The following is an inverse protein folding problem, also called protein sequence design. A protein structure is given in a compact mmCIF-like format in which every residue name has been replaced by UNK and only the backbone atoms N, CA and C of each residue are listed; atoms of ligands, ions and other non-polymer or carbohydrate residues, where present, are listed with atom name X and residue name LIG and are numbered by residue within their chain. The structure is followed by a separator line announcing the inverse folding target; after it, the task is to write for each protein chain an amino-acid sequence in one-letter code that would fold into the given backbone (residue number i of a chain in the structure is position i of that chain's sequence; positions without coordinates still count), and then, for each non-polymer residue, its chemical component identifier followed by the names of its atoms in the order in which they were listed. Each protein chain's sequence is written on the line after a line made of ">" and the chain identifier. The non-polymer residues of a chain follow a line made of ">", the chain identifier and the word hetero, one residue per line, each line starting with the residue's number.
data_IF_950132788730
#
_entry.id   IF_950132788730
#
_cell.length_a   1.000
_cell.length_b   1.000
_cell.length_c   1.000
_cell.angle_alpha   90.00
_cell.angle_beta   90.00
_cell.angle_gamma   90.00
#
_symmetry.space_group_name_H-M   'P 1'
#
loop_
_entity.id
_entity.type
_entity.pdbx_description
1 polymer ?
#
# COMPACT_ATOMS: atom_id res chain seq x y z
N UNK A 1 19.16 -11.51 1.06
CA UNK A 1 19.87 -10.26 -0.06
C UNK A 1 18.74 -9.65 -0.22
N UNK A 2 18.91 -8.56 -1.06
CA UNK A 2 18.13 -8.01 -1.51
C UNK A 2 17.31 -8.41 -3.14
N UNK A 3 16.12 -8.26 -3.45
CA UNK A 3 15.30 -8.80 -4.58
C UNK A 3 15.15 -7.34 -5.74
N UNK A 4 15.19 -7.95 -6.97
CA UNK A 4 14.54 -7.04 -7.83
C UNK A 4 13.15 -7.26 -7.87
N UNK A 5 12.06 -5.83 -7.16
CA UNK A 5 10.31 -6.52 -7.56
C UNK A 5 10.35 -6.92 -8.59
N UNK A 6 11.05 -7.10 -9.86
CA UNK A 6 10.74 -7.75 -10.99
C UNK A 6 11.07 -9.08 -11.32
N UNK A 7 12.33 -9.64 -9.89
CA UNK A 7 12.92 -11.03 -10.35
C UNK A 7 11.50 -12.15 -10.46
N UNK A 8 9.82 -11.87 -10.16
CA UNK A 8 9.14 -12.51 -10.48
C UNK A 8 7.77 -11.94 -11.54
N UNK A 9 8.24 -10.91 -12.58
CA UNK A 9 7.51 -10.21 -13.13
C UNK A 9 7.09 -10.67 -14.63
N UNK A 10 5.87 -11.46 -14.80
CA UNK A 10 5.20 -11.19 -15.84
C UNK A 10 3.50 -12.08 -15.42
N UNK A 11 3.34 -11.93 -14.30
CA UNK A 11 2.08 -12.20 -14.01
C UNK A 11 1.33 -11.70 -12.86
N UNK A 12 0.02 -12.68 -13.35
CA UNK A 12 -1.14 -11.87 -12.59
C UNK A 12 -1.19 -11.58 -11.23
N UNK A 13 -1.44 -10.48 -10.55
CA UNK A 13 -1.80 -9.80 -9.37
C UNK A 13 -2.84 -10.88 -8.76
N UNK A 14 -2.65 -11.83 -7.59
CA UNK A 14 -3.57 -11.99 -7.05
C UNK A 14 -3.43 -11.21 -5.20
N UNK A 15 -5.12 -11.37 -4.49
CA UNK A 15 -5.31 -10.64 -3.59
C UNK A 15 -6.33 -11.16 -2.72
N UNK A 16 -6.55 -11.36 -1.68
CA UNK A 16 -7.29 -12.07 -0.77
C UNK A 16 -7.80 -10.86 0.37
N UNK A 17 -9.11 -10.85 0.67
CA UNK A 17 -9.83 -9.95 1.89
C UNK A 17 -10.35 -10.89 2.37
N UNK A 18 -9.82 -10.97 3.70
CA UNK A 18 -10.77 -11.68 5.22
C UNK A 18 -11.29 -10.69 6.08
N UNK A 19 -12.52 -10.64 6.31
CA UNK A 19 -13.19 -10.09 7.13
C UNK A 19 -13.72 -11.26 8.31
N UNK A 20 -13.73 -10.53 9.31
CA UNK A 20 -13.48 -11.16 10.73
C UNK A 20 -12.34 -12.84 10.57
N UNK A 21 -11.71 -12.90 9.62
CA UNK A 21 -11.02 -13.81 9.39
C UNK A 21 -11.42 -14.83 8.28
N UNK A 22 -12.49 -14.54 7.64
CA UNK A 22 -13.55 -14.90 6.66
C UNK A 22 -13.30 -14.77 5.43
N UNK A 23 -12.96 -15.14 4.41
CA UNK A 23 -12.74 -14.31 2.91
C UNK A 23 -13.76 -13.58 2.71
N UNK A 24 -14.14 -12.72 1.95
CA UNK A 24 -15.02 -11.94 1.60
C UNK A 24 -16.13 -12.97 0.34
N UNK A 25 -17.42 -12.30 0.22
CA UNK A 25 -18.08 -13.06 -0.73
C UNK A 25 -17.43 -13.17 -2.60
N UNK A 26 -17.20 -14.09 -3.24
CA UNK A 26 -16.88 -13.79 -4.36
C UNK A 26 -17.63 -13.06 -5.30
N UNK A 27 -19.03 -12.42 -5.57
CA UNK A 27 -19.58 -12.41 -6.14
C UNK A 27 -19.32 -10.83 -5.73
N UNK A 28 -18.39 -10.42 -5.07
CA UNK A 28 -18.45 -8.67 -4.59
C UNK A 28 -17.00 -8.64 -5.63
N UNK A 29 -17.47 -7.27 -6.27
CA UNK A 29 -16.67 -6.81 -7.43
C UNK A 29 -15.38 -5.40 -6.95
N UNK A 30 -14.57 -6.11 -6.59
CA UNK A 30 -13.48 -5.06 -5.70
C UNK A 30 -13.05 -4.16 -7.24
N UNK A 31 -12.94 -2.87 -7.03
CA UNK A 31 -12.21 -1.81 -8.08
C UNK A 31 -10.87 -1.62 -7.90
N UNK A 32 -10.59 -1.42 -6.39
CA UNK A 32 -9.79 -1.03 -5.82
C UNK A 32 -8.87 -1.32 -4.79
N UNK A 33 -7.87 -1.21 -4.36
CA UNK A 33 -7.48 -1.52 -2.83
C UNK A 33 -6.41 -0.13 -2.81
N UNK A 34 -6.46 0.50 -1.76
CA UNK A 34 -5.49 1.14 -1.54
C UNK A 34 -5.26 1.16 -0.25
N UNK A 35 -3.40 0.97 0.37
CA UNK A 35 -2.92 0.57 1.24
C UNK A 35 -1.49 1.80 1.19
N UNK A 36 -1.45 2.53 2.61
CA UNK A 36 -0.96 3.37 2.84
C UNK A 36 -0.76 3.23 4.38
N UNK A 37 1.06 2.87 5.11
CA UNK A 37 1.41 2.53 5.84
C UNK A 37 2.42 3.84 5.62
N UNK A 38 2.40 4.52 7.16
CA UNK A 38 3.62 5.80 7.61
C UNK A 38 3.74 5.71 8.69
N UNK A 39 4.93 6.50 9.05
CA UNK A 39 5.38 6.42 10.53
C UNK A 39 4.95 7.11 11.42
N UNK A 40 5.19 7.45 12.47
CA UNK A 40 3.99 8.48 12.96
C UNK A 40 2.66 8.94 12.97
N UNK A 41 2.04 7.65 12.41
CA UNK A 41 0.50 7.58 11.76
C UNK A 41 0.01 6.14 11.98
N UNK A 42 -1.15 5.94 11.99
CA UNK A 42 -1.94 4.70 11.89
C UNK A 42 -2.04 4.13 10.18
N UNK A 43 -1.94 3.17 9.90
CA UNK A 43 -1.73 2.39 8.65
C UNK A 43 -3.11 2.42 8.41
N UNK A 44 -3.71 2.94 6.89
CA UNK A 44 -5.26 2.97 6.29
C UNK A 44 -5.45 2.51 5.04
N UNK A 45 -5.98 1.47 4.99
CA UNK A 45 -6.94 0.40 3.91
C UNK A 45 -7.62 1.66 3.46
N UNK A 46 -8.43 1.51 2.05
CA UNK A 46 -9.46 1.65 1.46
C UNK A 46 -9.18 0.88 0.50
N UNK A 47 -11.01 -0.26 0.83
CA UNK A 47 -11.29 -1.05 0.12
C UNK A 47 -12.84 -0.42 -1.23
N UNK A 48 -12.49 -0.34 -2.34
CA UNK A 48 -13.16 0.11 -3.34
C UNK A 48 -14.10 -0.81 -3.94
N UNK A 49 -15.78 -0.78 -4.04
CA UNK A 49 -15.87 -2.01 -4.76
C UNK A 49 -17.04 -1.30 -5.18
N UNK A 50 -17.95 -2.44 -6.53
CA UNK A 50 -19.32 -2.56 -6.51
C UNK A 50 -20.37 -2.62 -5.81
N UNK A 51 -21.46 -1.81 -5.14
CA UNK A 51 -22.29 -2.07 -4.81
C UNK A 51 -23.55 -1.54 -4.84
N UNK A 52 -24.44 -1.76 -5.60
CA UNK A 52 -25.28 -0.73 -6.44
C UNK A 52 -25.34 -1.57 -8.12
N UNK A 53 -26.42 -1.68 -8.56
CA UNK A 53 -26.82 -1.57 -9.77
C UNK A 53 -28.33 -0.78 -10.18
N UNK A 54 -27.86 -0.28 -11.30
CA UNK A 54 -29.04 0.77 -11.98
C UNK A 54 -30.20 0.15 -12.08
N UNK A 55 -31.51 1.15 -11.19
CA UNK A 55 -32.68 0.39 -11.19
C UNK A 55 -33.46 -0.20 -9.86
N UNK A 56 -32.54 -0.95 -9.47
CA UNK A 56 -32.55 -1.72 -8.73
C UNK A 56 -33.25 -1.49 -7.00
N UNK A 57 -32.32 -0.29 -6.43
CA UNK A 57 -32.62 0.53 -5.24
C UNK A 57 -31.51 -0.71 -3.57
N UNK A 58 -30.65 -1.42 -4.46
CA UNK A 58 -30.25 -2.43 -3.60
C UNK A 58 -28.94 -2.46 -3.18
N UNK A 59 -28.11 -2.07 -1.93
CA UNK A 59 -26.93 -2.33 -1.81
C UNK A 59 -26.61 -3.53 -0.98
N UNK A 60 -26.44 -4.74 -1.54
CA UNK A 60 -26.25 -6.05 -0.99
C UNK A 60 -25.26 -6.11 -0.30
N UNK A 61 -24.02 -5.05 -0.13
CA UNK A 61 -22.69 -5.79 0.50
C UNK A 61 -22.98 -4.16 1.44
N UNK A 62 -23.23 -3.51 1.85
CA UNK A 62 -23.75 -2.91 2.60
C UNK A 62 -24.48 -2.70 3.69
N UNK A 63 -25.74 -3.48 2.85
CA UNK A 63 -26.48 -4.06 3.95
C UNK A 63 -26.39 -5.26 4.37
N UNK A 64 -25.03 -6.12 4.63
CA UNK A 64 -24.86 -7.13 5.10
C UNK A 64 -23.87 -7.07 5.74
N UNK A 65 -23.54 -8.16 7.03
CA UNK A 65 -22.51 -8.35 7.55
C UNK A 65 -20.85 -8.18 7.31
N UNK A 66 -20.47 -8.52 6.34
CA UNK A 66 -19.34 -8.23 5.72
C UNK A 66 -18.51 -7.28 5.93
N UNK A 67 -18.88 -6.21 5.98
CA UNK A 67 -18.18 -4.83 5.98
C UNK A 67 -18.78 -4.39 7.19
N UNK A 68 -19.17 -4.62 8.32
CA UNK A 68 -19.82 -3.51 9.25
C UNK A 68 -18.30 -3.15 9.98
N UNK A 69 -18.84 -1.58 10.49
CA UNK A 69 -17.84 -1.02 11.56
C UNK A 69 -17.63 -1.54 12.80
N UNK A 70 -16.30 -1.63 12.99
CA UNK A 70 -15.57 -2.48 13.99
C UNK A 70 -15.05 -3.93 13.58
N UNK A 71 -15.54 -4.68 12.53
CA UNK A 71 -15.10 -6.13 11.68
C UNK A 71 -13.38 -5.89 11.68
N UNK A 72 -12.68 -6.94 12.08
CA UNK A 72 -11.22 -7.21 11.52
C UNK A 72 -11.08 -7.26 10.26
N UNK A 73 -10.12 -6.59 9.23
CA UNK A 73 -10.11 -6.73 8.19
C UNK A 73 -8.62 -7.10 7.65
N UNK A 74 -8.13 -8.52 7.44
CA UNK A 74 -6.71 -8.76 6.45
C UNK A 74 -6.83 -8.54 5.05
N UNK A 75 -5.77 -7.90 4.53
CA UNK A 75 -5.69 -7.75 3.21
C UNK A 75 -4.41 -8.16 3.02
N UNK A 76 -4.57 -9.22 1.78
CA UNK A 76 -3.05 -9.76 1.47
C UNK A 76 -2.95 -9.57 -0.08
N UNK A 77 -1.63 -9.66 -0.57
CA UNK A 77 -1.02 -9.27 -1.63
C UNK A 77 -0.10 -9.92 -2.01
N UNK A 78 -0.30 -10.43 -3.52
CA UNK A 78 0.95 -11.22 -3.88
C UNK A 78 0.77 -11.46 -5.39
N UNK A 79 1.70 -12.26 -6.50
CA UNK A 79 1.52 -12.70 -7.09
C UNK A 79 1.75 -14.82 -7.47
N UNK A 80 1.06 -15.17 -8.48
CA UNK A 80 0.93 -16.54 -8.35
C UNK A 80 0.39 -17.11 -7.25
N UNK A 81 0.92 -18.18 -6.18
CA UNK A 81 0.41 -18.92 -5.67
C UNK A 81 1.13 -18.13 -4.13
N UNK A 82 1.49 -17.27 -4.22
CA UNK A 82 2.28 -16.76 -2.73
C UNK A 82 1.43 -15.22 -2.75
N UNK A 83 0.42 -15.22 -1.84
CA UNK A 83 0.04 -13.97 -1.70
C UNK A 83 0.89 -13.63 0.14
N UNK A 84 1.12 -12.45 0.36
CA UNK A 84 1.81 -12.21 1.61
C UNK A 84 0.38 -11.15 2.12
N UNK A 85 0.80 -10.75 3.69
CA UNK A 85 -0.67 -10.28 4.41
C UNK A 85 0.27 -8.81 4.05
N UNK A 86 -0.22 -7.60 3.58
CA UNK A 86 -0.10 -6.33 3.70
C UNK A 86 -0.62 -5.04 4.92
N UNK A 87 -1.73 -6.01 4.97
CA UNK A 87 -2.76 -4.88 6.23
C UNK A 87 -3.50 -5.71 6.89
N UNK A 88 -3.65 -5.15 8.05
CA UNK A 88 -4.43 -5.46 9.27
C UNK A 88 -5.23 -4.38 9.86
N UNK A 89 -6.27 -4.71 9.98
CA UNK A 89 -6.83 -3.21 10.74
C UNK A 89 -8.52 -3.62 11.21
N UNK A 90 -9.19 -2.57 11.41
CA UNK A 90 -10.65 -2.91 11.41
C UNK A 90 -11.22 -1.65 10.83
N UNK A 91 -12.22 -1.79 10.11
CA UNK A 91 -13.54 -0.73 9.72
C UNK A 91 -13.84 -0.14 10.44
N UNK A 92 -13.35 1.61 10.01
CA UNK A 92 -14.09 2.25 10.77
C UNK A 92 -14.74 3.06 10.04
N UNK A 93 -15.01 3.19 8.56
CA UNK A 93 -15.65 4.41 7.92
C UNK A 93 -16.75 3.70 6.86
N UNK A 94 -17.46 3.56 6.31
CA UNK A 94 -18.29 2.92 5.27
C UNK A 94 -18.78 4.09 4.23
N UNK A 95 -18.22 4.69 3.36
CA UNK A 95 -18.64 5.34 1.96
C UNK A 95 -19.72 5.19 1.20
N UNK A 96 -21.06 5.45 0.56
CA UNK A 96 -21.69 5.12 -0.98
C UNK A 96 -21.17 6.48 -1.71
N UNK A 97 -21.01 6.13 -2.52
CA UNK A 97 -20.66 7.05 -4.06
C UNK A 97 -21.06 6.25 -4.77
N UNK A 98 -21.36 7.54 -5.80
CA UNK A 98 -22.17 7.48 -7.19
C UNK A 98 -20.85 8.06 -7.72
N UNK A 99 -20.64 7.06 -8.51
CA UNK A 99 -18.99 7.17 -9.46
C UNK A 99 -19.61 7.28 -10.63
N UNK A 100 -19.70 8.39 -11.60
CA UNK A 100 -20.62 8.35 -12.95
C UNK A 100 -19.75 7.81 -14.48
N UNK A 101 -18.74 7.29 -14.13
CA UNK A 101 -17.87 6.31 -14.97
C UNK A 101 -18.07 4.48 -14.18
N UNK A 102 -18.22 4.70 -13.46
CA UNK A 102 -17.73 3.05 -12.56
C UNK A 102 -19.14 2.74 -11.56
N UNK A 103 -20.14 3.27 -11.98
CA UNK A 103 -21.80 3.03 -11.22
C UNK A 103 -21.36 3.59 -9.67
N UNK A 104 -22.53 2.88 -9.07
CA UNK A 104 -22.23 2.89 -7.46
C UNK A 104 -21.21 2.29 -6.86
N UNK A 105 -20.66 2.63 -5.78
CA UNK A 105 -19.67 2.45 -5.40
C UNK A 105 -19.96 2.23 -3.29
N UNK A 106 -19.09 1.18 -2.82
CA UNK A 106 -19.13 1.01 -1.70
C UNK A 106 -17.40 1.13 -1.35
N UNK A 107 -17.08 2.36 -0.79
CA UNK A 107 -15.87 2.43 0.08
C UNK A 107 -15.67 2.20 1.71
N UNK A 108 -14.50 0.96 1.92
CA UNK A 108 -14.73 0.45 3.27
C UNK A 108 -13.33 1.13 4.10
N UNK A 109 -13.30 2.07 4.59
CA UNK A 109 -11.98 2.88 5.12
C UNK A 109 -11.52 2.12 6.43
N UNK A 110 -10.62 1.64 6.52
CA UNK A 110 -9.76 0.23 7.50
C UNK A 110 -9.01 1.33 8.00
N UNK A 111 -8.73 0.95 9.61
CA UNK A 111 -7.15 1.44 10.39
C UNK A 111 -6.69 0.32 11.34
N UNK A 112 -5.00 0.26 11.31
CA UNK A 112 -4.89 -0.46 12.39
C UNK A 112 -5.64 -0.35 13.67
N UNK A 113 -5.84 -1.27 14.51
CA UNK A 113 -5.58 -0.84 16.18
C UNK A 113 -5.13 -0.32 17.15
N UNK A 114 -5.30 0.65 17.80
CA UNK A 114 -4.41 1.58 18.54
C UNK A 114 -4.39 0.90 19.66
N UNK A 115 -2.87 -0.05 20.13
CA UNK A 115 -2.06 0.08 21.38
C UNK A 115 -1.00 0.66 21.36
N UNK A 116 -0.83 2.26 21.35
CA UNK A 116 0.33 2.77 21.75
C UNK A 116 0.74 3.29 20.01
N UNK A 117 0.55 3.86 19.65
CA UNK A 117 1.42 5.29 18.66
C UNK A 117 1.78 4.40 17.50
N UNK A 118 1.76 4.54 16.17
CA UNK A 118 2.43 4.10 15.25
C UNK A 118 3.52 3.24 15.21
N UNK A 119 3.13 1.57 14.95
CA UNK A 119 4.31 0.65 14.71
C UNK A 119 5.59 1.24 14.35
N UNK A 120 5.81 1.94 13.91
CA UNK A 120 7.19 2.76 13.60
C UNK A 120 7.65 4.08 13.72
N UNK A 121 8.07 4.63 14.80
CA UNK A 121 7.78 6.08 14.88
C UNK A 121 9.10 6.56 14.37
N UNK A 122 9.56 7.93 13.78
CA UNK A 122 10.32 8.25 13.28
C UNK A 122 11.76 8.25 13.73
N UNK A 123 11.95 8.43 15.27
CA UNK A 123 13.15 7.98 16.27
C UNK A 123 13.76 6.54 16.51
N UNK A 124 13.01 5.88 16.24
CA UNK A 124 13.00 3.63 15.67
C UNK A 124 12.96 3.12 14.51
N UNK A 125 13.95 4.55 13.44
CA UNK A 125 14.42 4.04 12.19
C UNK A 125 15.99 3.68 11.89
N UNK A 126 15.38 2.46 12.00
CA UNK A 126 17.11 1.26 11.98
C UNK A 126 17.71 1.59 10.41
N UNK A 127 18.16 2.43 10.64
CA UNK A 127 19.50 2.65 9.22
C UNK A 127 20.54 2.00 9.29
N UNK A 128 20.61 0.70 10.04
CA UNK A 128 21.65 -0.76 9.77
C UNK A 128 21.22 -1.77 9.62
N UNK A 129 19.74 -2.05 9.12
CA UNK A 129 18.98 -2.95 8.17
C UNK A 129 19.51 -3.08 7.01
N UNK A 130 20.03 -4.25 6.61
CA UNK A 130 20.17 -4.66 5.18
C UNK A 130 19.00 -4.26 3.98
N UNK A 131 19.32 -4.06 2.58
CA UNK A 131 18.80 -3.88 2.00
C UNK A 131 17.67 -5.07 1.41
N UNK A 132 15.96 -5.17 1.72
CA UNK A 132 15.37 -5.83 1.34
C UNK A 132 14.96 -5.79 -0.48
N UNK A 133 14.65 -4.67 -0.88
CA UNK A 133 15.05 -4.62 -2.53
C UNK A 133 16.06 -3.66 -2.43
N UNK A 134 16.69 -4.11 -3.93
CA UNK A 134 17.00 -3.32 -4.98
C UNK A 134 16.43 -2.86 -6.22
N UNK A 135 16.36 -1.50 -6.25
CA UNK A 135 15.44 -0.63 -7.40
C UNK A 135 16.43 0.03 -8.29
N UNK A 136 16.78 -0.57 -9.63
CA UNK A 136 17.73 -0.24 -10.57
C UNK A 136 17.04 1.30 -11.85
N UNK A 137 17.18 2.39 -11.36
CA UNK A 137 16.39 3.09 -12.74
C UNK A 137 16.62 2.60 -14.31
N UNK A 138 15.62 2.48 -14.96
CA UNK A 138 15.74 1.63 -16.16
C UNK A 138 15.03 -0.04 -16.15
N UNK A 139 15.38 -0.29 -15.01
CA UNK A 139 14.63 -1.84 -14.82
C UNK A 139 13.58 -1.69 -14.06
N UNK A 140 13.36 -1.35 -12.35
CA UNK A 140 12.54 -1.65 -11.80
C UNK A 140 11.58 -0.72 -11.48
N UNK A 141 12.11 0.63 -11.94
CA UNK A 141 11.63 1.89 -11.10
C UNK A 141 10.67 2.19 -12.25
N UNK A 142 9.35 2.52 -11.96
CA UNK A 142 8.31 3.02 -13.01
C UNK A 142 8.34 4.42 -12.93
N UNK A 143 8.35 5.38 -12.00
CA UNK A 143 7.97 6.70 -11.41
C UNK A 143 8.83 7.15 -10.27
N UNK A 144 9.09 8.38 -10.61
CA UNK A 144 10.36 8.93 -9.06
C UNK A 144 10.35 10.36 -9.05
N UNK A 145 10.74 10.67 -7.66
CA UNK A 145 10.83 12.21 -7.32
C UNK A 145 12.06 11.78 -6.60
N UNK A 146 13.12 12.77 -7.17
CA UNK A 146 14.48 12.23 -5.95
C UNK A 146 14.80 13.88 -5.87
N UNK A 147 14.85 13.96 -4.29
CA UNK A 147 15.66 15.47 -4.11
C UNK A 147 17.05 15.32 -2.86
N UNK A 148 18.08 16.01 -2.58
CA UNK A 148 18.70 16.41 -2.22
C UNK A 148 18.88 17.91 -1.32
N UNK A 149 18.66 17.78 -0.29
CA UNK A 149 18.50 19.06 0.31
C UNK A 149 20.50 19.80 0.98
N UNK A 150 20.36 20.91 0.79
CA UNK A 150 21.65 21.91 1.61
C UNK A 150 21.96 21.11 2.71
N UNK A 151 21.04 21.50 3.58
CA UNK A 151 21.65 21.00 4.79
C UNK A 151 21.74 19.60 5.60
N UNK A 152 21.45 18.63 4.34
CA UNK A 152 21.68 17.41 4.60
C UNK A 152 21.66 16.55 3.06
N UNK A 153 23.11 16.72 2.42
CA UNK A 153 23.24 16.89 1.20
C UNK A 153 23.32 15.31 1.41
N UNK A 154 24.07 14.42 2.40
CA UNK A 154 24.03 13.27 1.90
C UNK A 154 22.78 11.84 2.03
N UNK A 155 21.40 12.63 2.37
CA UNK A 155 20.37 12.51 2.44
C UNK A 155 19.80 12.39 1.39
N UNK A 156 19.09 11.49 0.48
CA UNK A 156 17.96 11.59 -0.67
C UNK A 156 16.66 11.02 0.24
N UNK A 157 16.08 12.07 -0.53
CA UNK A 157 14.33 12.30 0.20
C UNK A 157 13.78 12.45 -1.39
N UNK A 158 12.09 11.85 -0.87
CA UNK A 158 11.73 11.74 -2.41
C UNK A 158 10.76 10.41 -2.23
N UNK A 159 10.19 10.39 -3.49
CA UNK A 159 9.89 8.46 -3.69
C UNK A 159 10.06 8.09 -4.97
N UNK A 160 9.76 6.84 -5.31
CA UNK A 160 9.79 5.87 -6.07
C UNK A 160 8.44 5.31 -6.14
N UNK A 161 8.20 4.68 -7.53
CA UNK A 161 6.91 3.70 -7.75
C UNK A 161 7.51 2.54 -8.87
N UNK A 162 7.17 1.47 -8.30
CA UNK A 162 7.92 0.26 -8.89
C UNK A 162 6.25 -0.79 -9.19
N UNK A 163 6.77 -2.07 -9.21
CA UNK A 163 5.99 -3.23 -9.49
C UNK A 163 5.21 -3.52 -7.70
N UNK A 164 4.44 -3.93 -7.69
CA UNK A 164 3.75 -4.46 -6.24
C UNK A 164 4.83 -5.53 -5.49
N UNK A 165 5.04 -5.13 -4.37
CA UNK A 165 5.68 -6.30 -3.62
C UNK A 165 5.72 -5.74 -2.60
N UNK A 166 4.82 -7.09 -1.53
CA UNK A 166 4.17 -7.30 -0.14
C UNK A 166 4.93 -7.25 0.72
N UNK A 167 6.53 -7.31 0.70
CA UNK A 167 7.29 -6.96 1.96
C UNK A 167 7.65 -5.79 1.81
N UNK A 168 7.27 -4.81 1.20
CA UNK A 168 7.84 -3.02 1.18
C UNK A 168 7.23 -3.02 2.03
N UNK A 169 7.41 -2.54 3.82
CA UNK A 169 7.20 -1.89 4.85
C UNK A 169 8.20 -0.70 5.03
N UNK A 170 7.32 0.02 5.92
CA UNK A 170 7.88 1.14 6.78
C UNK A 170 9.00 0.67 7.36
N UNK A 171 10.19 1.68 7.59
CA UNK A 171 11.18 1.05 8.36
C UNK A 171 12.16 -0.06 7.34
N UNK A 172 11.45 -0.37 6.28
CA UNK A 172 12.74 -1.26 5.89
C UNK A 172 13.63 -0.38 4.89
N UNK A 173 14.68 -1.26 4.87
CA UNK A 173 15.50 -0.89 3.74
C UNK A 173 15.60 -0.99 2.16
N UNK A 174 15.84 0.28 1.83
CA UNK A 174 16.12 -0.52 -0.15
C UNK A 174 17.01 0.33 -0.79
N UNK A 175 17.87 -0.19 -1.36
CA UNK A 175 18.77 0.39 -2.17
C UNK A 175 18.51 0.61 -3.55
N UNK A 176 18.88 1.80 -3.99
CA UNK A 176 18.55 2.89 -5.15
C UNK A 176 19.87 3.07 -6.10
N UNK A 177 19.62 2.05 -7.07
CA UNK A 177 20.60 2.49 -8.28
C UNK A 177 20.13 2.72 -9.57
N UNK A 178 21.60 3.32 -10.39
CA UNK A 178 20.96 3.43 -11.53
C UNK A 178 20.34 5.12 -12.18
N UNK A 179 20.76 6.20 -11.10
CA UNK A 179 20.88 7.40 -10.82
C UNK A 179 22.08 7.75 -10.97
N UNK A 180 22.07 9.07 -11.09
CA UNK A 180 23.25 9.80 -10.68
C UNK A 180 23.83 10.00 -9.30
N UNK A 181 25.47 9.81 -9.46
CA UNK A 181 25.71 9.18 -8.12
C UNK A 181 25.85 9.39 -7.06
N UNK A 182 25.36 10.65 -6.49
CA UNK A 182 25.17 11.25 -5.15
C UNK A 182 23.27 10.98 -4.74
N UNK A 183 22.51 10.46 -5.60
CA UNK A 183 21.44 9.82 -5.66
C UNK A 183 21.42 8.23 -5.13
N UNK A 184 22.91 7.72 -5.70
CA UNK A 184 22.40 6.39 -5.42
C UNK A 184 22.61 5.86 -4.54
N UNK A 185 22.04 5.10 -3.38
CA UNK A 185 22.23 5.01 -1.89
C UNK A 185 21.31 3.86 -1.47
N UNK A 186 21.55 3.74 -0.52
CA UNK A 186 20.66 2.56 0.74
C UNK A 186 19.66 3.77 1.05
N UNK A 187 18.30 3.64 1.46
CA UNK A 187 17.29 4.66 1.95
C UNK A 187 16.24 3.56 3.14
N UNK A 188 15.83 4.38 4.32
CA UNK A 188 15.19 3.79 4.78
C UNK A 188 13.66 4.54 4.41
N UNK A 189 12.50 3.42 4.04
CA UNK A 189 11.42 3.69 4.45
C UNK A 189 10.54 4.51 5.08
N UNK A 190 10.32 5.51 4.83
CA UNK A 190 9.40 6.41 5.56
C UNK A 190 7.76 6.09 5.44
N UNK A 191 7.65 6.21 4.20
CA UNK A 191 6.26 5.60 3.95
C UNK A 191 5.61 4.76 2.92
N UNK A 192 4.87 4.05 2.74
CA UNK A 192 4.46 3.25 1.64
C UNK A 192 3.06 3.16 1.48
N UNK A 193 2.86 3.22 -0.03
CA UNK A 193 1.60 3.18 -0.61
C UNK A 193 1.43 2.29 -1.67
N UNK A 194 0.60 0.94 -1.50
CA UNK A 194 0.55 -0.16 -2.11
C UNK A 194 -0.86 0.63 -3.23
N UNK A 195 -1.34 0.12 -4.35
CA UNK A 195 -2.57 0.51 -5.18
C UNK A 195 -2.56 -0.68 -6.32
N UNK A 196 -3.68 -1.22 -5.86
CA UNK A 196 -4.08 -2.46 -6.76
C UNK A 196 -5.09 -1.87 -7.64
N UNK A 197 -5.25 -1.48 -8.82
CA UNK A 197 -6.51 -0.82 -9.59
C UNK A 197 -6.36 -1.68 -11.34
N UNK A 198 -7.25 -1.97 -12.12
CA UNK A 198 -7.45 -2.60 -13.04
C UNK A 198 -6.35 -3.99 -13.21
N UNK A 199 -6.46 -4.58 -12.59
CA UNK A 199 -5.64 -5.79 -12.47
C UNK A 199 -3.76 -5.34 -12.58
N UNK A 200 -3.84 -4.36 -11.62
CA UNK A 200 -2.04 -4.09 -12.06
C UNK A 200 -1.79 -3.46 -10.53
N UNK A 201 -0.72 -3.91 -10.12
CA UNK A 201 -0.62 -3.62 -8.42
C UNK A 201 1.24 -2.76 -8.67
N UNK A 202 0.95 -1.58 -8.08
CA UNK A 202 1.98 -0.39 -7.94
C UNK A 202 2.30 -0.50 -6.32
N UNK A 203 3.65 -0.27 -5.81
CA UNK A 203 4.05 0.17 -5.00
C UNK A 203 4.73 1.50 -5.00
N UNK A 204 4.54 2.63 -4.12
CA UNK A 204 5.23 3.61 -3.77
C UNK A 204 6.05 3.73 -2.62
N UNK A 205 7.03 3.86 -2.46
CA UNK A 205 7.94 4.09 -1.73
C UNK A 205 8.38 5.46 -1.41
N UNK A 206 8.09 6.08 -0.26
CA UNK A 206 8.91 7.10 0.50
C UNK A 206 10.26 6.74 1.00
N UNK A 207 10.86 7.95 0.64
CA UNK A 207 12.90 7.70 1.03
C UNK A 207 13.15 8.95 1.97
N UNK A 208 13.60 8.91 3.10
CA UNK A 208 14.08 10.52 3.66
C UNK A 208 12.89 10.88 4.45
N UNK A 209 12.67 12.82 4.90
CA UNK A 209 12.33 12.55 5.70
C UNK A 209 11.28 13.72 4.47
N UNK A 210 10.03 12.67 4.51
CA UNK A 210 8.37 13.77 3.61
C UNK A 210 7.60 13.78 4.80
N UNK A 211 7.99 14.68 5.93
CA UNK A 211 7.04 15.50 6.64
C UNK A 211 6.17 16.43 6.44
N UNK A 212 5.59 16.41 4.98
CA UNK A 212 4.73 17.64 4.20
C UNK A 212 3.26 17.76 5.15
N UNK A 213 4.02 17.97 6.43
CA UNK A 213 2.75 18.97 7.55
C UNK A 213 2.62 20.33 6.53
N UNK A 214 2.27 20.40 5.69
CA UNK A 214 1.09 21.66 5.52
C UNK A 214 -0.25 21.51 5.11
#
# INVERSE_FOLDING_TARGET
>A
MAVSPLSKSNDIIRFEILSNGISIPVTTQIIALHIQQDINRFDEAVITLIDGSDGKNSFPIANSNTFKLGNSIEIKLGYHAKIDCVFKGKVIVQKLINNSEEGSQLQIICKTEDTAISKVRKEDLDRSKSPVLELTYGYDVIEFQLQIHAETPKRVDGFLTFQGFAKTNVNNMISIKGFADKFNKNCTISKVIHQVKHGSWHTTAYVGNNLNNT
#
